data_IF_049885629733
#
_entry.id   IF_049885629733
#
_cell.length_a   1.000
_cell.length_b   1.000
_cell.length_c   1.000
_cell.angle_alpha   90.00
_cell.angle_beta   90.00
_cell.angle_gamma   90.00
#
_symmetry.space_group_name_H-M   'P 1'
#
loop_
_entity.id
_entity.type
_entity.pdbx_description
1 polymer ?
#
# COMPACT_ATOMS: atom_id res chain seq x y z
N UNK A 1 20.44 41.60 -2.22
CA UNK A 1 19.35 40.70 -2.19
C UNK A 1 19.31 39.84 -3.52
N UNK A 2 19.78 38.67 -3.44
CA UNK A 2 19.89 37.34 -4.33
C UNK A 2 18.58 37.19 -4.47
N UNK A 3 18.84 37.20 -5.58
CA UNK A 3 17.24 36.80 -6.87
C UNK A 3 17.50 35.16 -6.83
N UNK A 4 15.72 34.78 -6.78
CA UNK A 4 15.21 33.07 -6.84
C UNK A 4 15.87 32.67 -8.04
N UNK A 5 16.10 33.64 -8.75
CA UNK A 5 16.76 32.18 -10.13
C UNK A 5 18.13 32.29 -10.17
N UNK A 6 18.56 33.43 -9.10
CA UNK A 6 20.41 32.98 -8.84
C UNK A 6 20.09 31.36 -7.79
N UNK A 7 19.38 31.50 -6.69
CA UNK A 7 19.73 30.26 -5.87
C UNK A 7 19.06 28.95 -6.81
N UNK A 8 18.54 29.25 -7.45
CA UNK A 8 17.62 27.86 -8.76
C UNK A 8 18.45 27.42 -9.49
N UNK A 9 19.95 28.34 -9.80
CA UNK A 9 21.16 28.26 -10.79
C UNK A 9 22.26 27.96 -9.58
N UNK A 10 21.99 27.46 -8.88
CA UNK A 10 22.99 27.14 -7.41
C UNK A 10 22.67 25.68 -7.34
N UNK A 11 21.14 25.11 -7.57
CA UNK A 11 20.81 24.18 -7.37
C UNK A 11 20.52 23.10 -8.31
N UNK A 12 20.47 23.55 -9.32
CA UNK A 12 20.67 22.83 -10.80
C UNK A 12 21.95 22.62 -11.06
N UNK A 13 22.92 23.41 -10.68
CA UNK A 13 24.53 23.20 -11.18
C UNK A 13 25.05 21.81 -10.13
N UNK A 14 24.50 21.75 -9.07
CA UNK A 14 25.18 20.90 -7.95
C UNK A 14 24.25 19.55 -8.08
N UNK A 15 24.95 18.37 -8.53
CA UNK A 15 24.14 17.34 -8.17
C UNK A 15 23.96 16.90 -7.11
N UNK A 16 24.67 17.38 -6.11
CA UNK A 16 24.28 16.49 -4.82
C UNK A 16 23.22 17.11 -4.25
N UNK A 17 23.16 18.20 -4.19
CA UNK A 17 22.02 19.02 -3.85
C UNK A 17 21.15 19.19 -4.51
N UNK A 18 20.93 19.16 -5.73
CA UNK A 18 19.51 18.72 -6.70
C UNK A 18 19.28 17.31 -6.33
N UNK A 19 20.13 15.63 -5.98
CA UNK A 19 20.14 14.83 -5.34
C UNK A 19 19.16 15.19 -3.97
N UNK A 20 19.81 15.33 -3.36
CA UNK A 20 19.12 15.56 -1.62
C UNK A 20 17.85 16.20 -1.73
N UNK A 21 17.23 17.68 -2.44
CA UNK A 21 16.29 17.90 -2.54
C UNK A 21 15.21 17.23 -3.63
N UNK A 22 15.56 16.06 -4.39
CA UNK A 22 14.83 15.13 -5.13
C UNK A 22 14.52 13.76 -4.28
N UNK A 23 15.26 13.63 -3.72
CA UNK A 23 15.20 12.48 -2.70
C UNK A 23 14.06 13.11 -1.42
N UNK A 24 14.28 13.89 -0.85
CA UNK A 24 13.57 14.63 0.41
C UNK A 24 12.45 14.83 -0.14
N UNK A 25 12.06 15.49 -1.80
CA UNK A 25 10.71 15.86 -2.12
C UNK A 25 9.78 14.18 -2.56
N UNK A 26 10.54 13.01 -3.03
CA UNK A 26 9.97 12.09 -3.13
C UNK A 26 9.36 11.52 -2.15
N UNK A 27 10.43 10.75 -0.72
CA UNK A 27 10.14 10.68 0.34
C UNK A 27 8.40 10.70 0.85
N UNK A 28 8.65 12.15 0.79
CA UNK A 28 7.39 12.79 1.48
C UNK A 28 5.81 12.02 1.44
N UNK A 29 5.76 11.28 -0.08
CA UNK A 29 4.01 10.74 -0.05
C UNK A 29 4.45 9.21 0.74
N UNK A 30 5.48 8.94 0.79
CA UNK A 30 5.55 7.35 1.23
C UNK A 30 5.50 7.88 2.96
N UNK A 31 6.28 8.65 3.19
CA UNK A 31 6.10 9.35 4.78
C UNK A 31 4.89 9.36 5.33
N UNK A 32 4.03 10.20 4.42
CA UNK A 32 2.82 10.37 4.78
C UNK A 32 1.46 9.34 4.24
N UNK A 33 1.90 8.69 3.09
CA UNK A 33 0.66 7.40 3.26
C UNK A 33 1.28 6.15 3.92
N UNK A 34 2.63 5.57 3.85
CA UNK A 34 2.66 3.80 4.42
C UNK A 34 2.62 4.05 6.17
N UNK A 35 3.67 5.73 6.73
CA UNK A 35 3.96 5.34 8.14
C UNK A 35 3.02 5.66 9.23
N UNK A 36 1.84 6.28 8.94
CA UNK A 36 0.78 6.16 9.86
C UNK A 36 -0.47 4.94 9.67
N UNK A 37 -0.32 3.92 8.60
CA UNK A 37 -0.95 3.01 8.16
C UNK A 37 -0.41 2.28 9.72
N UNK A 38 0.86 1.99 10.00
CA UNK A 38 1.19 1.63 11.16
C UNK A 38 0.65 1.55 12.26
N UNK A 39 0.14 2.90 12.44
CA UNK A 39 -0.01 3.20 14.17
C UNK A 39 -1.33 3.65 13.99
N UNK A 40 -2.36 3.81 13.22
CA UNK A 40 -3.74 3.39 13.53
C UNK A 40 -4.41 2.31 13.31
N UNK A 41 -4.80 2.19 15.01
CA UNK A 41 -6.08 1.27 15.31
C UNK A 41 -7.03 0.72 14.49
N UNK A 42 -7.74 1.54 14.09
CA UNK A 42 -8.67 1.31 13.23
C UNK A 42 -8.05 0.47 11.83
N UNK A 43 -6.89 0.65 11.25
CA UNK A 43 -6.65 -0.16 10.07
C UNK A 43 -7.48 -1.84 9.88
N UNK A 44 -7.28 -2.72 11.17
CA UNK A 44 -7.37 -3.73 11.07
C UNK A 44 -8.14 -4.35 12.45
N UNK A 45 -9.52 -4.03 12.45
CA UNK A 45 -10.49 -4.82 13.29
C UNK A 45 -10.50 -5.95 13.70
N UNK A 46 -9.88 -7.03 14.30
CA UNK A 46 -9.68 -8.49 14.76
C UNK A 46 -11.20 -8.68 14.55
N UNK A 47 -11.55 -9.34 13.07
CA UNK A 47 -12.82 -10.35 13.19
C UNK A 47 -12.68 -11.52 13.76
N UNK A 48 -13.67 -12.08 14.61
CA UNK A 48 -14.11 -13.23 15.24
C UNK A 48 -13.96 -14.01 14.22
N UNK A 49 -12.73 -15.19 14.71
CA UNK A 49 -12.92 -16.49 13.51
C UNK A 49 -11.41 -16.64 12.61
N UNK A 50 -11.03 -15.04 12.35
CA UNK A 50 -9.81 -15.14 11.85
C UNK A 50 -8.48 -15.73 12.27
N UNK A 51 -7.66 -17.03 11.80
CA UNK A 51 -6.43 -17.17 11.67
C UNK A 51 -5.37 -17.42 10.66
N UNK A 52 -4.48 -17.41 11.35
CA UNK A 52 -3.40 -17.58 9.99
C UNK A 52 -3.65 -19.25 9.24
N UNK A 53 -3.37 -19.11 7.96
CA UNK A 53 -3.28 -20.42 7.17
C UNK A 53 -2.61 -21.17 7.72
N UNK A 54 -3.55 -22.28 7.84
CA UNK A 54 -3.02 -23.97 8.02
C UNK A 54 -1.87 -24.27 6.99
N UNK A 55 -0.81 -24.97 7.69
CA UNK A 55 0.45 -25.16 6.34
C UNK A 55 -0.39 -25.85 4.80
N UNK A 56 -1.14 -26.51 4.61
CA UNK A 56 -1.54 -26.83 3.32
C UNK A 56 -2.20 -25.87 2.64
N UNK A 57 -3.35 -24.86 3.51
CA UNK A 57 -3.78 -23.50 2.72
C UNK A 57 -2.49 -22.66 2.62
N UNK A 58 -1.46 -22.71 3.69
CA UNK A 58 -0.71 -21.63 2.88
C UNK A 58 0.24 -22.27 1.76
N UNK A 59 0.65 -23.82 1.63
CA UNK A 59 1.12 -23.89 0.35
C UNK A 59 0.58 -24.15 -0.95
N UNK A 60 -1.37 -24.13 -0.80
CA UNK A 60 -1.66 -24.07 -1.64
C UNK A 60 -1.92 -22.33 -2.15
N UNK A 61 -1.90 -21.42 -1.19
CA UNK A 61 -1.59 -19.81 -1.52
C UNK A 61 -0.11 -19.84 -2.16
N UNK A 62 0.68 -20.10 -2.03
CA UNK A 62 1.85 -20.01 -2.50
C UNK A 62 1.71 -20.97 -3.81
N UNK A 63 1.05 -22.13 -4.13
CA UNK A 63 0.64 -22.50 -5.28
C UNK A 63 -0.10 -21.58 -6.59
N UNK A 64 -0.93 -20.74 -5.41
CA UNK A 64 -2.13 -19.42 -6.15
C UNK A 64 -1.41 -17.99 -6.83
N UNK A 65 -0.30 -17.98 -5.51
CA UNK A 65 0.95 -16.84 -6.28
C UNK A 65 1.65 -17.12 -7.49
N UNK A 66 2.21 -19.04 -7.54
CA UNK A 66 2.91 -19.26 -8.43
C UNK A 66 2.06 -19.41 -9.82
N UNK A 67 1.08 -19.86 -9.96
CA UNK A 67 0.14 -19.53 -10.89
C UNK A 67 -0.24 -18.36 -11.79
N UNK A 68 -0.41 -17.11 -10.64
CA UNK A 68 -0.48 -15.81 -10.84
C UNK A 68 -2.21 -15.74 -11.30
N UNK A 69 -2.40 -16.73 -10.33
CA UNK A 69 -4.35 -16.08 -10.25
C UNK A 69 -4.42 -14.90 -10.48
N UNK A 70 -3.49 -14.17 -9.08
CA UNK A 70 -4.60 -12.62 -8.90
C UNK A 70 -4.17 -11.85 -10.08
N UNK A 71 -3.72 -12.26 -11.08
CA UNK A 71 -3.75 -11.64 -12.67
C UNK A 71 -5.14 -11.68 -12.97
N UNK A 72 -5.97 -12.44 -12.57
CA UNK A 72 -7.33 -12.91 -13.72
C UNK A 72 -8.16 -12.45 -12.35
N UNK A 73 -7.75 -12.53 -10.84
CA UNK A 73 -8.92 -12.59 -10.11
C UNK A 73 -8.48 -12.14 -8.57
N UNK A 74 -9.63 -11.19 -8.07
CA UNK A 74 -9.62 -9.82 -7.21
C UNK A 74 -10.28 -10.63 -6.24
N UNK A 75 -9.67 -10.35 -5.08
CA UNK A 75 -9.81 -10.72 -3.53
C UNK A 75 -9.98 -9.88 -2.78
N UNK A 76 -10.57 -8.80 -3.26
CA UNK A 76 -11.08 -7.44 -2.74
C UNK A 76 -12.70 -7.31 -2.87
N UNK A 77 -13.90 -7.50 -2.78
CA UNK A 77 -15.31 -7.06 -2.58
C UNK A 77 -14.95 -5.88 -2.43
N UNK A 78 -15.63 -4.68 -3.21
CA UNK A 78 -16.31 -3.52 -2.87
C UNK A 78 -17.14 -2.99 -2.12
N UNK A 79 -17.21 -2.15 -1.29
CA UNK A 79 -18.76 -1.86 -0.57
C UNK A 79 -19.91 -0.88 -1.49
N UNK A 80 -20.35 -1.78 -2.33
CA UNK A 80 -21.27 -1.32 -3.87
C UNK A 80 -22.15 -2.31 -3.31
N UNK A 81 -23.32 -1.73 -3.05
CA UNK A 81 -24.68 -3.06 -3.33
C UNK A 81 -24.84 -3.86 -4.67
N UNK A 82 -24.12 -3.49 -5.51
CA UNK A 82 -23.84 -4.70 -6.75
C UNK A 82 -23.06 -5.70 -6.59
N UNK A 83 -21.88 -5.22 -5.96
CA UNK A 83 -20.97 -6.27 -5.54
C UNK A 83 -21.26 -7.13 -4.08
N UNK A 84 -21.96 -6.55 -3.31
CA UNK A 84 -21.91 -7.69 -2.34
C UNK A 84 -23.43 -8.49 -2.64
N UNK A 85 -24.43 -7.77 -3.21
CA UNK A 85 -25.53 -9.00 -4.18
C UNK A 85 -24.70 -10.10 -4.99
N UNK A 86 -23.67 -9.60 -5.38
CA UNK A 86 -23.12 -10.07 -6.54
C UNK A 86 -22.14 -11.40 -5.24
N UNK A 87 -21.04 -11.24 -4.84
CA UNK A 87 -20.10 -11.86 -3.92
C UNK A 87 -20.47 -11.63 -2.48
N UNK A 88 -21.24 -11.58 -1.90
CA UNK A 88 -21.59 -11.25 -0.16
C UNK A 88 -20.78 -9.96 0.34
N UNK A 89 -20.28 -10.40 0.97
CA UNK A 89 -20.15 -8.93 2.18
C UNK A 89 -18.57 -8.29 1.42
N UNK A 90 -18.92 -7.39 1.69
CA UNK A 90 -17.05 -6.26 1.58
C UNK A 90 -16.45 -6.66 1.98
N UNK A 91 -15.11 -6.26 1.37
CA UNK A 91 -14.25 -7.06 1.98
C UNK A 91 -13.60 -5.88 3.26
N UNK A 92 -13.04 -6.69 4.61
CA UNK A 92 -12.61 -6.12 5.56
C UNK A 92 -11.02 -6.21 5.76
N UNK A 93 -10.33 -5.29 6.55
CA UNK A 93 -9.01 -5.11 6.49
C UNK A 93 -8.33 -6.19 7.16
N UNK A 94 -9.20 -6.44 7.70
CA UNK A 94 -8.77 -7.77 8.74
C UNK A 94 -9.06 -8.82 7.88
N UNK A 95 -9.35 -9.21 7.16
CA UNK A 95 -9.48 -10.47 6.50
C UNK A 95 -8.16 -11.30 5.41
N UNK A 96 -7.59 -9.85 5.23
CA UNK A 96 -6.27 -9.45 4.42
C UNK A 96 -4.44 -9.22 5.31
N UNK A 97 -5.07 -9.51 6.70
CA UNK A 97 -3.84 -9.15 8.00
C UNK A 97 -2.89 -10.66 7.48
N UNK A 98 -3.36 -11.63 6.77
CA UNK A 98 -2.07 -12.66 7.24
C UNK A 98 -1.42 -13.24 5.67
#
# INVERSE_FOLDING_TARGET
MVSLTQHHKKLERNVTLLGVFAFVAVIIGGIVEIAPLFWIDNTIEKVEGMRPYTPLEQAGRDIYVREGCYVCHSQMIRPFRDEVERYGHYSLAAESMY
#
